data_IF_056554799728
#
_entry.id   IF_056554799728
#
_cell.length_a   1.000
_cell.length_b   1.000
_cell.length_c   1.000
_cell.angle_alpha   90.00
_cell.angle_beta   90.00
_cell.angle_gamma   90.00
#
_symmetry.space_group_name_H-M   'P 1'
#
loop_
_entity.id
_entity.type
_entity.pdbx_description
1 polymer ?
#
# COMPACT_ATOMS: atom_id res chain seq x y z
N UNK A 1 58.66 -3.00 51.72
CA UNK A 1 59.09 -4.07 50.65
C UNK A 1 57.95 -4.68 50.88
N UNK A 2 57.26 -4.55 49.61
CA UNK A 2 55.90 -5.68 49.63
C UNK A 2 55.51 -5.06 48.11
N UNK A 3 56.08 -6.68 47.24
CA UNK A 3 55.55 -6.31 45.60
C UNK A 3 54.30 -6.49 45.43
N UNK A 4 53.43 -5.56 44.79
CA UNK A 4 52.12 -5.45 44.33
C UNK A 4 52.32 -6.37 42.86
N UNK A 5 52.01 -7.41 42.73
CA UNK A 5 51.92 -8.16 41.02
C UNK A 5 50.44 -7.26 40.71
N UNK A 6 50.36 -6.72 39.77
CA UNK A 6 49.70 -5.99 38.89
C UNK A 6 48.85 -7.52 37.87
N UNK A 7 47.94 -7.65 38.54
CA UNK A 7 47.17 -8.85 37.65
C UNK A 7 46.34 -7.62 36.01
N UNK A 8 47.57 -8.46 35.18
CA UNK A 8 46.91 -7.51 33.86
C UNK A 8 45.51 -9.25 33.16
N UNK A 9 44.36 -8.30 33.61
CA UNK A 9 43.41 -8.76 32.98
C UNK A 9 43.36 -8.71 31.65
N UNK A 10 43.89 -9.96 30.94
CA UNK A 10 43.40 -9.60 29.27
C UNK A 10 42.24 -9.84 29.09
N UNK A 11 41.34 -9.03 28.36
CA UNK A 11 40.16 -8.93 28.10
C UNK A 11 39.98 -9.46 26.56
N UNK A 12 39.91 -10.82 26.17
CA UNK A 12 39.93 -11.31 24.75
C UNK A 12 38.45 -10.87 24.16
N UNK A 13 38.42 -9.48 23.87
CA UNK A 13 36.89 -9.17 23.09
C UNK A 13 36.86 -10.40 22.29
N UNK A 14 36.10 -11.58 22.35
CA UNK A 14 35.27 -12.42 21.59
C UNK A 14 34.49 -11.26 20.42
N UNK A 15 35.35 -10.99 19.33
CA UNK A 15 34.19 -10.55 18.38
C UNK A 15 33.91 -11.67 17.88
N UNK A 16 32.37 -11.99 18.03
CA UNK A 16 31.52 -12.92 17.61
C UNK A 16 31.05 -12.31 16.05
N UNK A 17 31.54 -11.99 15.24
CA UNK A 17 30.97 -11.81 14.21
C UNK A 17 29.63 -12.16 13.78
N UNK A 18 28.60 -11.68 14.23
CA UNK A 18 27.45 -11.79 13.94
C UNK A 18 27.03 -11.80 12.17
N UNK A 19 27.52 -12.89 11.67
CA UNK A 19 27.05 -12.55 10.59
C UNK A 19 25.86 -11.86 10.05
N UNK A 20 25.77 -11.40 9.97
CA UNK A 20 24.24 -10.67 9.20
C UNK A 20 24.83 -11.22 8.12
N UNK A 21 23.81 -12.43 7.88
CA UNK A 21 23.20 -13.10 6.34
C UNK A 21 22.04 -12.26 6.06
N UNK A 22 22.56 -11.27 5.32
CA UNK A 22 21.71 -10.84 4.38
C UNK A 22 21.21 -11.53 3.89
N UNK A 23 19.66 -12.05 4.31
CA UNK A 23 18.48 -12.48 3.50
C UNK A 23 18.85 -11.64 1.69
N UNK A 24 20.14 -11.87 0.88
CA UNK A 24 19.56 -11.75 -0.15
C UNK A 24 18.05 -12.53 -0.52
N UNK A 25 16.91 -11.74 -0.45
CA UNK A 25 15.44 -12.76 -1.14
C UNK A 25 16.08 -12.32 -2.57
N UNK A 26 16.34 -13.97 -2.63
CA UNK A 26 16.28 -14.04 -4.64
C UNK A 26 14.97 -13.34 -4.96
N UNK A 27 15.56 -11.95 -5.57
CA UNK A 27 14.26 -11.29 -6.75
C UNK A 27 14.00 -12.21 -7.69
N UNK A 28 13.41 -13.09 -7.18
CA UNK A 28 12.63 -13.60 -8.18
C UNK A 28 12.11 -12.95 -8.95
N UNK A 29 12.84 -12.76 -10.25
CA UNK A 29 12.32 -12.25 -11.26
C UNK A 29 11.08 -12.04 -11.84
N UNK A 30 10.56 -10.98 -11.08
CA UNK A 30 9.03 -10.69 -11.19
C UNK A 30 8.43 -11.27 -12.67
N UNK A 31 7.79 -11.86 -13.21
CA UNK A 31 7.13 -12.15 -14.12
C UNK A 31 5.95 -12.05 -14.28
N UNK A 32 5.49 -10.79 -15.16
CA UNK A 32 3.91 -10.06 -14.92
C UNK A 32 3.16 -11.58 -15.33
N UNK A 33 2.06 -11.73 -15.03
CA UNK A 33 0.97 -12.82 -15.12
C UNK A 33 0.18 -11.88 -15.75
N UNK A 34 -0.22 -12.25 -17.08
CA UNK A 34 -1.57 -11.85 -18.00
C UNK A 34 -2.99 -11.86 -17.15
N UNK A 35 -3.74 -10.94 -16.65
CA UNK A 35 -4.91 -10.91 -15.95
C UNK A 35 -5.85 -11.89 -17.40
N UNK A 36 -6.75 -13.08 -16.54
CA UNK A 36 -7.78 -12.95 -17.90
C UNK A 36 -9.11 -12.44 -16.63
N UNK A 37 -9.57 -11.70 -17.84
CA UNK A 37 -11.22 -11.09 -16.90
C UNK A 37 -11.84 -11.80 -16.95
N UNK A 38 -12.11 -12.66 -17.85
CA UNK A 38 -13.23 -13.62 -17.55
C UNK A 38 -13.47 -14.74 -16.25
N UNK A 39 -12.21 -15.12 -16.20
CA UNK A 39 -11.93 -15.87 -14.81
C UNK A 39 -12.23 -14.65 -13.51
N UNK A 40 -11.94 -13.36 -13.87
CA UNK A 40 -12.03 -12.19 -12.37
C UNK A 40 -13.13 -12.55 -12.21
N UNK A 41 -14.38 -12.02 -13.41
CA UNK A 41 -15.72 -11.82 -13.49
C UNK A 41 -16.47 -13.30 -12.78
N UNK A 42 -15.78 -14.24 -13.55
CA UNK A 42 -16.48 -15.39 -12.43
C UNK A 42 -16.45 -15.22 -11.22
N UNK A 43 -15.20 -15.13 -10.56
CA UNK A 43 -14.62 -15.87 -9.61
C UNK A 43 -15.70 -14.05 -8.63
N UNK A 44 -15.39 -13.07 -8.89
CA UNK A 44 -15.58 -11.96 -8.21
C UNK A 44 -17.65 -11.63 -8.14
N UNK A 45 -18.31 -12.70 -8.85
CA UNK A 45 -19.70 -13.15 -9.09
C UNK A 45 -20.33 -13.35 -8.30
N UNK A 46 -19.56 -14.70 -8.09
CA UNK A 46 -20.07 -16.07 -7.29
C UNK A 46 -19.56 -15.67 -5.78
N UNK A 47 -21.04 -15.56 -4.75
CA UNK A 47 -20.75 -15.59 -3.79
C UNK A 47 -20.35 -16.91 -3.29
N UNK A 48 -20.21 -18.03 -3.71
CA UNK A 48 -18.91 -18.94 -3.31
C UNK A 48 -18.11 -18.76 -3.70
N UNK A 49 -18.02 -18.04 -4.03
CA UNK A 49 -15.97 -18.24 -4.60
C UNK A 49 -15.51 -17.75 -3.60
N UNK A 50 -14.18 -17.36 -2.85
CA UNK A 50 -13.33 -16.82 -2.08
C UNK A 50 -13.14 -15.73 -2.10
N UNK A 51 -12.95 -15.66 -3.81
CA UNK A 51 -12.66 -14.10 -4.56
C UNK A 51 -14.14 -13.53 -4.50
N UNK A 52 -15.06 -13.81 -3.98
CA UNK A 52 -16.21 -13.19 -3.91
C UNK A 52 -15.99 -11.53 -3.49
N UNK A 53 -16.61 -10.69 -4.21
CA UNK A 53 -16.24 -9.09 -4.62
C UNK A 53 -16.36 -8.71 -2.87
N UNK A 54 -17.75 -8.72 -2.38
CA UNK A 54 -18.38 -8.30 -1.15
C UNK A 54 -17.26 -8.64 -0.38
N UNK A 55 -16.93 -9.84 0.29
CA UNK A 55 -15.96 -10.64 0.73
C UNK A 55 -14.59 -9.65 0.67
N UNK A 56 -14.26 -9.69 -0.86
CA UNK A 56 -12.53 -9.05 -0.87
C UNK A 56 -12.55 -7.63 -0.02
N UNK A 57 -13.96 -6.87 -0.18
CA UNK A 57 -14.52 -5.56 -0.15
C UNK A 57 -14.24 -5.42 1.63
N UNK A 58 -14.85 -6.17 2.29
CA UNK A 58 -15.05 -6.39 3.82
C UNK A 58 -13.85 -6.32 4.23
N UNK A 59 -12.88 -7.68 3.89
CA UNK A 59 -11.77 -7.14 3.87
C UNK A 59 -10.61 -6.27 3.96
N UNK A 60 -10.87 -5.79 2.62
CA UNK A 60 -10.05 -4.44 2.46
C UNK A 60 -10.47 -2.92 3.44
N UNK A 61 -11.76 -2.77 3.55
CA UNK A 61 -12.02 -2.02 4.56
C UNK A 61 -11.87 -1.99 6.08
N UNK A 62 -11.48 -3.17 6.31
CA UNK A 62 -11.32 -4.09 7.77
C UNK A 62 -9.63 -3.81 8.41
N UNK A 63 -8.67 -3.32 7.01
CA UNK A 63 -7.67 -3.52 6.92
C UNK A 63 -6.86 -4.69 7.17
N UNK A 64 -7.57 -5.90 6.55
CA UNK A 64 -7.15 -7.21 6.68
C UNK A 64 -5.66 -7.67 6.38
N UNK A 65 -4.67 -7.46 6.82
CA UNK A 65 -3.51 -7.58 6.37
C UNK A 65 -3.00 -8.95 6.11
N UNK A 66 -4.16 -9.97 6.14
CA UNK A 66 -3.86 -11.20 5.54
C UNK A 66 -4.58 -11.68 4.36
N UNK A 67 -4.42 -9.93 3.18
CA UNK A 67 -4.96 -10.62 2.40
C UNK A 67 -4.10 -10.86 1.13
N UNK A 68 -3.90 -11.66 0.50
CA UNK A 68 -3.10 -12.38 -0.76
C UNK A 68 -3.26 -11.34 -1.72
N UNK A 69 -2.29 -11.86 -2.73
CA UNK A 69 -1.93 -10.63 -3.42
C UNK A 69 -2.77 -11.56 -4.63
N UNK A 70 -3.65 -12.43 -5.18
CA UNK A 70 -4.70 -12.77 -5.63
C UNK A 70 -5.60 -12.34 -5.23
N UNK A 71 -6.05 -11.60 -4.02
CA UNK A 71 -7.25 -11.32 -3.26
C UNK A 71 -7.31 -9.64 -3.82
N UNK A 72 -6.28 -9.24 -3.68
CA UNK A 72 -5.81 -7.87 -4.11
C UNK A 72 -6.13 -7.67 -5.66
N UNK A 73 -5.64 -8.77 -6.45
CA UNK A 73 -5.78 -8.23 -8.04
C UNK A 73 -7.28 -8.21 -8.12
N UNK A 74 -7.81 -9.72 -7.77
CA UNK A 74 -9.46 -9.71 -7.79
C UNK A 74 -10.42 -8.58 -7.02
N UNK A 75 -9.69 -7.70 -6.47
CA UNK A 75 -10.38 -6.73 -5.76
C UNK A 75 -10.42 -5.32 -6.37
N UNK A 76 -8.84 -5.26 -7.30
CA UNK A 76 -8.84 -4.13 -8.01
C UNK A 76 -9.31 -4.25 -9.22
N UNK A 77 -9.09 -5.05 -10.08
CA UNK A 77 -9.68 -5.43 -11.05
C UNK A 77 -11.04 -6.24 -11.40
N UNK A 78 -11.55 -6.64 -10.36
CA UNK A 78 -12.90 -7.28 -10.39
C UNK A 78 -13.53 -6.04 -9.74
N UNK A 79 -13.30 -4.93 -9.34
CA UNK A 79 -14.27 -3.51 -9.48
C UNK A 79 -14.86 -2.94 -10.78
N UNK A 80 -14.75 -3.25 -11.85
CA UNK A 80 -14.94 -3.10 -13.05
C UNK A 80 -16.77 -3.64 -13.24
N UNK A 81 -16.90 -4.89 -12.32
CA UNK A 81 -17.85 -5.78 -12.80
C UNK A 81 -19.11 -5.11 -11.31
N UNK A 82 -18.62 -4.35 -10.61
CA UNK A 82 -19.47 -3.23 -9.63
C UNK A 82 -20.50 -2.80 -10.45
N UNK A 83 -21.76 -2.73 -9.51
CA UNK A 83 -23.10 -1.95 -10.21
C UNK A 83 -22.53 -0.43 -10.60
N UNK A 84 -22.10 -0.15 -9.51
CA UNK A 84 -21.62 1.69 -8.98
C UNK A 84 -20.12 2.07 -9.81
N UNK A 85 -19.45 0.66 -10.47
CA UNK A 85 -18.13 1.09 -11.22
C UNK A 85 -18.58 2.20 -12.61
N UNK A 86 -17.40 3.30 -12.36
CA UNK A 86 -17.04 4.57 -13.07
C UNK A 86 -16.09 4.91 -13.63
N UNK A 87 -15.69 4.40 -15.03
CA UNK A 87 -13.97 4.61 -15.13
C UNK A 87 -13.97 6.24 -15.18
N UNK A 88 -14.87 6.94 -15.49
CA UNK A 88 -14.54 8.30 -15.46
C UNK A 88 -15.13 9.25 -14.47
N UNK A 89 -15.50 8.38 -13.57
CA UNK A 89 -16.08 9.07 -11.71
C UNK A 89 -15.09 10.00 -11.51
N UNK A 90 -15.04 11.26 -11.67
CA UNK A 90 -14.53 12.12 -10.99
C UNK A 90 -15.32 12.91 -9.34
N UNK A 91 -14.34 12.53 -8.72
CA UNK A 91 -15.19 13.19 -7.13
C UNK A 91 -15.29 14.53 -7.25
N UNK A 92 -16.60 14.80 -6.87
CA UNK A 92 -16.47 16.77 -6.49
C UNK A 92 -15.57 17.21 -5.54
N UNK A 93 -14.95 16.25 -4.60
CA UNK A 93 -14.43 16.65 -3.59
C UNK A 93 -13.10 16.46 -4.05
N UNK A 94 -12.32 15.41 -4.83
CA UNK A 94 -10.99 15.95 -5.80
C UNK A 94 -10.35 17.11 -6.28
N UNK A 95 -12.01 17.90 -6.80
CA UNK A 95 -11.47 19.52 -7.18
C UNK A 95 -11.65 20.27 -6.45
N UNK A 96 -11.64 19.85 -4.84
CA UNK A 96 -11.68 20.99 -3.83
C UNK A 96 -9.94 21.30 -3.18
N UNK A 97 -9.27 20.20 -3.48
CA UNK A 97 -8.01 19.64 -3.05
C UNK A 97 -7.15 20.39 -4.17
N UNK A 98 -7.62 20.32 -5.54
CA UNK A 98 -6.93 20.10 -6.61
C UNK A 98 -5.56 21.45 -6.93
N UNK A 99 -5.89 22.60 -6.49
CA UNK A 99 -5.07 23.77 -6.23
C UNK A 99 -4.25 23.11 -5.49
N UNK A 100 -3.97 22.28 -4.25
CA UNK A 100 -2.92 22.02 -3.32
C UNK A 100 -1.90 21.14 -3.98
N UNK A 101 -2.48 20.56 -5.11
CA UNK A 101 -1.53 19.15 -5.50
C UNK A 101 -0.28 20.16 -5.99
N UNK A 102 0.13 21.43 -6.56
CA UNK A 102 0.99 22.17 -7.17
C UNK A 102 1.88 22.72 -6.34
N UNK A 103 1.57 22.74 -4.75
CA UNK A 103 2.34 23.24 -3.71
C UNK A 103 3.46 22.18 -3.17
N UNK A 104 4.81 22.75 -2.92
CA UNK A 104 5.98 21.46 -2.71
C UNK A 104 5.47 22.09 -0.94
N UNK A 105 4.63 22.62 -0.09
CA UNK A 105 4.79 22.51 1.21
C UNK A 105 3.27 22.98 1.54
N UNK A 106 2.67 22.21 2.67
CA UNK A 106 1.38 22.74 2.49
C UNK A 106 1.20 23.45 4.54
N UNK A 107 0.25 24.27 4.75
CA UNK A 107 0.57 24.53 6.19
C UNK A 107 -0.69 23.69 6.76
N UNK A 108 -0.45 23.33 8.54
CA UNK A 108 -1.61 22.69 8.45
C UNK A 108 -2.56 22.70 8.28
N UNK A 109 -3.83 23.67 8.13
CA UNK A 109 -4.75 24.07 7.54
C UNK A 109 -5.07 23.38 6.65
N UNK A 110 -4.20 23.73 5.80
CA UNK A 110 -4.11 22.97 4.13
C UNK A 110 -4.57 21.66 4.57
N UNK A 111 -3.52 20.65 5.37
CA UNK A 111 -3.46 19.36 5.59
C UNK A 111 -4.44 18.64 6.40
N UNK A 112 -5.40 19.73 7.22
CA UNK A 112 -6.34 19.10 7.21
C UNK A 112 -7.94 19.12 6.52
N UNK A 113 -7.67 20.64 5.44
CA UNK A 113 -8.62 20.14 4.48
C UNK A 113 -8.06 19.15 3.06
N UNK A 114 -6.83 18.85 3.13
CA UNK A 114 -6.49 17.64 2.37
C UNK A 114 -6.82 16.43 3.08
N UNK A 115 -6.58 16.03 4.19
CA UNK A 115 -7.51 15.00 4.89
C UNK A 115 -8.66 15.24 4.32
N UNK A 116 -9.13 15.82 5.01
CA UNK A 116 -10.97 15.60 4.69
C UNK A 116 -11.39 15.61 3.55
N UNK A 117 -11.10 16.26 2.73
CA UNK A 117 -11.37 16.20 1.06
C UNK A 117 -10.70 14.83 0.37
N UNK A 118 -9.91 14.54 0.55
CA UNK A 118 -9.06 13.33 0.22
C UNK A 118 -10.09 11.93 0.72
N UNK A 119 -10.19 12.01 1.76
CA UNK A 119 -11.05 11.24 2.72
C UNK A 119 -12.06 10.59 1.60
N UNK A 120 -12.99 11.91 1.83
CA UNK A 120 -14.43 12.29 0.68
C UNK A 120 -14.24 11.55 -0.56
N UNK A 121 -12.98 12.14 -1.48
CA UNK A 121 -13.06 11.33 -2.66
C UNK A 121 -12.60 10.04 -2.62
N UNK A 122 -11.94 9.24 -2.02
CA UNK A 122 -11.43 8.01 -1.70
C UNK A 122 -13.37 6.83 -1.51
N UNK A 123 -13.70 7.71 -0.80
CA UNK A 123 -15.18 7.06 -0.43
C UNK A 123 -15.86 7.07 -2.01
N UNK A 124 -15.95 7.90 -3.15
CA UNK A 124 -16.11 8.38 -4.03
C UNK A 124 -15.66 7.11 -5.06
N UNK A 125 -14.40 6.79 -4.97
CA UNK A 125 -12.94 6.65 -5.41
C UNK A 125 -12.09 6.21 -5.18
N UNK A 126 -12.39 4.40 -4.56
CA UNK A 126 -11.60 3.85 -3.66
C UNK A 126 -10.42 3.57 -4.00
N UNK A 127 -10.13 3.38 -5.40
CA UNK A 127 -8.82 2.90 -5.87
C UNK A 127 -7.95 4.37 -6.76
N UNK A 128 -8.07 5.38 -6.38
CA UNK A 128 -7.54 6.76 -6.97
C UNK A 128 -6.11 6.48 -5.68
N UNK A 129 -5.13 6.25 -7.11
CA UNK A 129 -3.78 5.57 -5.96
C UNK A 129 -3.14 7.39 -5.89
N UNK A 130 -3.89 8.34 -6.57
CA UNK A 130 -3.38 10.22 -6.71
C UNK A 130 -3.78 10.33 -5.28
N UNK A 131 -5.01 10.58 -5.19
CA UNK A 131 -5.89 10.54 -3.96
C UNK A 131 -5.25 10.16 -2.43
N UNK A 132 -5.03 8.65 -2.95
CA UNK A 132 -4.08 7.78 -1.38
C UNK A 132 -2.96 8.15 -1.15
N UNK A 133 -2.14 8.78 -2.44
CA UNK A 133 -0.43 9.69 -1.73
C UNK A 133 -0.78 11.07 -1.70
N UNK A 134 -1.93 11.42 -1.76
CA UNK A 134 -2.07 12.92 -1.20
C UNK A 134 -2.80 12.58 0.34
N UNK A 135 -3.68 12.06 0.70
CA UNK A 135 -3.95 11.87 1.78
C UNK A 135 -2.86 10.96 2.76
N UNK A 136 -2.07 10.17 2.21
CA UNK A 136 -0.94 9.70 3.27
C UNK A 136 0.38 10.64 3.31
N UNK A 137 0.52 11.75 2.54
CA UNK A 137 1.33 12.65 2.51
C UNK A 137 1.14 13.79 3.78
N UNK A 138 -0.53 14.03 3.97
CA UNK A 138 -0.68 14.84 4.37
C UNK A 138 -1.42 14.56 5.82
N UNK A 139 -1.61 13.13 5.72
CA UNK A 139 -1.80 12.48 7.38
C UNK A 139 -0.40 12.19 7.97
N UNK A 140 0.67 12.29 7.47
CA UNK A 140 2.24 12.15 7.92
C UNK A 140 2.55 13.81 8.19
N UNK A 141 2.54 14.63 7.64
CA UNK A 141 2.40 16.22 8.49
C UNK A 141 2.05 16.73 9.10
N UNK A 142 0.98 15.40 9.83
CA UNK A 142 -0.46 16.06 10.57
C UNK A 142 -0.18 15.17 11.79
N UNK A 143 1.25 14.38 11.54
CA UNK A 143 1.79 13.38 12.71
C UNK A 143 0.72 12.24 12.87
N UNK A 144 -0.73 12.15 12.08
CA UNK A 144 -1.02 10.82 12.41
C UNK A 144 -0.86 9.45 11.88
N UNK A 145 0.89 9.17 12.06
CA UNK A 145 1.21 7.76 11.59
C UNK A 145 0.63 6.87 11.46
N UNK A 146 0.07 5.78 12.62
CA UNK A 146 -0.88 4.56 12.44
C UNK A 146 -1.84 4.78 11.25
N UNK A 147 -2.37 5.91 11.22
CA UNK A 147 -3.53 6.19 9.89
C UNK A 147 -2.87 6.43 8.76
N UNK A 148 -1.45 6.75 8.19
CA UNK A 148 -0.63 7.24 7.58
C UNK A 148 -0.18 5.50 7.40
N UNK A 149 0.11 4.77 8.01
CA UNK A 149 0.95 3.32 7.90
C UNK A 149 -0.45 2.17 7.30
N UNK A 150 -1.13 2.17 7.71
CA UNK A 150 -2.63 1.47 6.86
C UNK A 150 -3.09 1.93 5.21
N UNK A 151 -3.05 3.58 5.46
CA UNK A 151 -3.17 3.77 3.54
C UNK A 151 -2.29 3.60 3.05
N UNK A 152 -1.03 3.68 3.58
CA UNK A 152 0.48 3.52 2.58
C UNK A 152 0.49 2.10 2.49
N UNK A 153 0.04 0.92 3.33
CA UNK A 153 -0.44 -0.37 3.12
C UNK A 153 -1.25 -0.84 1.95
N UNK A 154 -2.22 -0.18 2.19
CA UNK A 154 -3.47 -0.48 0.82
C UNK A 154 -2.70 0.39 -0.33
N UNK A 155 -2.09 1.07 -0.48
CA UNK A 155 -1.78 1.69 -1.41
C UNK A 155 -0.40 0.60 -2.32
N UNK A 156 0.30 0.10 -1.47
CA UNK A 156 1.22 -0.58 -1.73
C UNK A 156 1.19 -1.80 -2.56
N UNK A 157 0.11 -2.55 -1.70
CA UNK A 157 -0.72 -3.79 -2.28
C UNK A 157 -1.73 -3.27 -3.31
N UNK A 158 -2.03 -2.52 -3.60
CA UNK A 158 -3.19 -2.29 -5.09
C UNK A 158 -1.78 -1.63 -6.14
N UNK A 159 -0.99 -0.92 -5.82
CA UNK A 159 0.24 -1.08 -6.57
C UNK A 159 1.13 -2.31 -7.41
N UNK A 160 1.09 -3.23 -6.23
CA UNK A 160 2.02 -4.62 -6.63
C UNK A 160 1.02 -5.14 -7.17
N UNK A 161 -0.13 -5.77 -6.94
CA UNK A 161 -1.71 -5.92 -7.85
C UNK A 161 -1.52 -5.45 -9.39
N UNK A 162 -1.45 -4.39 -9.56
CA UNK A 162 -1.48 -3.72 -10.69
C UNK A 162 -0.11 -4.45 -11.58
N UNK A 163 0.94 -4.20 -10.50
CA UNK A 163 2.22 -4.45 -11.62
C UNK A 163 2.51 -5.70 -11.66
N UNK A 164 1.76 -6.67 -11.26
CA UNK A 164 2.00 -8.15 -11.33
C UNK A 164 1.28 -8.35 -12.16
N UNK A 165 0.36 -7.42 -13.15
CA UNK A 165 -0.41 -8.15 -14.50
C UNK A 165 0.59 -7.56 -15.23
N UNK A 166 1.34 -6.34 -15.46
CA UNK A 166 2.39 -6.12 -16.41
C UNK A 166 3.23 -4.92 -16.01
N UNK A 167 4.35 -4.40 -16.84
CA UNK A 167 4.90 -3.29 -17.03
C UNK A 167 4.91 -2.29 -17.25
N UNK A 168 3.32 -2.35 -18.18
CA UNK A 168 2.98 -1.04 -18.83
C UNK A 168 3.95 -0.63 -20.35
N UNK A 169 4.95 -1.52 -20.38
CA UNK A 169 6.56 -0.86 -21.06
C UNK A 169 5.88 -1.74 -22.70
N UNK A 170 5.11 -2.20 -22.74
CA UNK A 170 5.06 -3.10 -24.09
C UNK A 170 3.44 -3.32 -24.27
N UNK A 171 2.52 -3.33 -25.58
CA UNK A 171 1.83 -3.86 -26.04
C UNK A 171 1.67 -5.95 -25.99
N UNK A 172 1.22 -6.07 -25.02
CA UNK A 172 0.81 -7.17 -25.60
C UNK A 172 -0.40 -8.16 -26.24
#
# INVERSE_FOLDING_TARGET
>A
MKKLLGIIAIFTILATSLSMSVFAADKEKFKPEKINMDSVRAHVTDPASPYFYKRLWRKFESNDTNMSMQEYRHLYYGYVFQEDYNPYRMSEFANKIQPLYYKQTHTPAECDTIIKYAELSLADNPFDLNQMKFFIYALKEKKKFARASIWQYRLNHLVEAILSTGTGLKKD
#
